data_IF_159206013016
#
_entry.id   IF_159206013016
#
_cell.length_a   1.000
_cell.length_b   1.000
_cell.length_c   1.000
_cell.angle_alpha   90.00
_cell.angle_beta   90.00
_cell.angle_gamma   90.00
#
_symmetry.space_group_name_H-M   'P 1'
#
loop_
_entity.id
_entity.type
_entity.pdbx_description
1 polymer ?
#
# COMPACT_ATOMS: atom_id res chain seq x y z
N UNK A 1 3.80 4.81 29.01
CA UNK A 1 4.94 4.46 28.51
C UNK A 1 4.97 3.15 27.46
N UNK A 2 4.44 3.44 25.90
CA UNK A 2 4.61 2.36 25.31
C UNK A 2 4.06 3.20 23.70
N UNK A 3 4.10 4.57 23.55
CA UNK A 3 3.64 5.02 22.38
C UNK A 3 4.33 5.65 20.80
N UNK A 4 5.91 5.13 21.24
CA UNK A 4 6.61 5.67 19.99
C UNK A 4 6.96 4.28 19.15
N UNK A 5 7.34 2.95 19.85
CA UNK A 5 8.24 2.43 18.97
C UNK A 5 7.93 2.12 17.70
N UNK A 6 6.93 2.21 17.23
CA UNK A 6 6.87 1.97 15.84
C UNK A 6 7.14 3.13 15.03
N UNK A 7 7.83 3.92 15.32
CA UNK A 7 7.92 5.29 15.06
C UNK A 7 9.97 5.09 14.02
N UNK A 8 10.77 4.38 14.64
CA UNK A 8 11.49 4.40 14.49
C UNK A 8 12.64 3.55 13.07
N UNK A 9 11.77 2.12 13.15
CA UNK A 9 11.87 1.75 11.56
C UNK A 9 11.88 2.60 10.35
N UNK A 10 11.77 3.56 10.32
CA UNK A 10 11.42 4.29 8.69
C UNK A 10 13.52 4.71 8.45
N UNK A 11 14.32 4.67 9.51
CA UNK A 11 15.58 5.44 9.19
C UNK A 11 16.14 4.48 8.05
N UNK A 12 16.33 3.43 7.48
CA UNK A 12 17.02 2.12 6.83
C UNK A 12 16.54 2.41 5.25
N UNK A 13 15.90 3.33 5.19
CA UNK A 13 15.41 3.45 3.45
C UNK A 13 16.10 4.15 2.28
N UNK A 14 17.53 4.82 2.85
CA UNK A 14 18.28 5.34 1.91
C UNK A 14 19.11 4.56 0.99
N UNK A 15 18.70 4.50 -0.17
CA UNK A 15 19.19 3.64 -1.06
C UNK A 15 19.82 4.42 -2.24
N UNK A 16 20.63 3.91 -2.96
CA UNK A 16 21.33 4.75 -4.37
C UNK A 16 20.98 4.61 -5.66
N UNK A 17 19.30 4.17 -5.67
CA UNK A 17 18.42 3.22 -6.26
C UNK A 17 17.86 5.02 -7.59
N UNK A 18 17.85 4.51 -8.98
CA UNK A 18 17.27 5.22 -10.07
C UNK A 18 15.90 4.57 -9.82
N UNK A 19 15.00 4.34 -9.39
CA UNK A 19 13.95 4.05 -9.02
C UNK A 19 13.40 4.93 -7.91
N UNK A 20 14.07 5.46 -7.03
CA UNK A 20 13.69 6.38 -5.95
C UNK A 20 13.87 7.76 -6.97
N UNK A 21 14.65 7.78 -7.33
CA UNK A 21 14.46 9.09 -8.70
C UNK A 21 13.16 9.53 -9.28
N UNK A 22 12.82 8.27 -9.73
CA UNK A 22 10.98 8.26 -10.62
C UNK A 22 10.39 8.46 -9.61
N UNK A 23 10.35 7.71 -8.46
CA UNK A 23 9.97 7.65 -7.45
C UNK A 23 9.80 9.18 -7.13
N UNK A 24 10.43 9.93 -6.19
CA UNK A 24 10.32 10.88 -5.56
C UNK A 24 10.39 12.42 -6.62
N UNK A 25 9.93 12.06 -7.39
CA UNK A 25 9.88 13.58 -8.10
C UNK A 25 8.68 13.54 -9.44
N UNK A 26 7.88 12.29 -9.01
CA UNK A 26 6.57 12.30 -9.97
C UNK A 26 5.97 11.31 -8.64
N UNK A 27 5.73 11.72 -7.40
CA UNK A 27 4.53 11.88 -6.66
C UNK A 27 3.05 12.04 -7.00
N UNK A 28 2.32 11.42 -6.96
CA UNK A 28 0.66 11.97 -7.07
C UNK A 28 0.31 13.09 -5.91
N UNK A 29 1.03 13.05 -4.47
CA UNK A 29 0.93 13.68 -3.62
C UNK A 29 1.88 13.45 -2.53
N UNK A 30 2.15 14.59 -1.71
CA UNK A 30 3.26 14.40 -0.29
C UNK A 30 2.04 14.82 0.95
N UNK A 31 2.46 14.15 1.83
CA UNK A 31 1.64 13.88 2.98
C UNK A 31 3.00 14.25 4.16
N UNK A 32 2.17 15.24 4.77
CA UNK A 32 2.89 16.06 5.94
C UNK A 32 2.40 15.90 7.48
N UNK A 33 3.03 14.75 8.29
CA UNK A 33 2.35 14.76 9.27
C UNK A 33 3.11 15.93 10.29
N UNK A 34 2.10 16.54 10.50
CA UNK A 34 2.82 17.90 11.71
C UNK A 34 3.01 18.06 12.99
N UNK A 35 3.89 18.18 13.77
CA UNK A 35 3.74 17.99 14.65
C UNK A 35 3.06 19.80 15.39
N UNK A 36 3.52 20.92 14.60
CA UNK A 36 3.42 21.96 15.20
C UNK A 36 2.99 23.04 13.72
N UNK A 37 2.34 24.08 13.74
CA UNK A 37 2.39 24.55 12.30
C UNK A 37 3.89 24.87 11.75
N UNK A 38 5.03 25.49 12.64
CA UNK A 38 6.21 25.36 12.32
C UNK A 38 6.70 24.23 11.81
N UNK A 39 6.45 23.40 12.17
CA UNK A 39 7.50 22.05 11.62
C UNK A 39 6.43 21.61 10.01
N UNK A 40 5.40 22.29 10.30
CA UNK A 40 4.98 21.92 8.96
C UNK A 40 4.63 22.84 7.79
N UNK A 41 5.25 24.34 8.34
CA UNK A 41 5.37 25.48 7.09
C UNK A 41 6.86 24.78 6.75
N UNK A 42 8.20 24.82 7.41
CA UNK A 42 9.27 24.38 6.77
C UNK A 42 9.42 23.42 6.31
N UNK A 43 8.50 22.26 6.00
CA UNK A 43 8.69 20.79 5.27
C UNK A 43 7.77 20.80 4.20
N UNK A 44 6.52 22.46 4.34
CA UNK A 44 5.77 22.49 2.96
C UNK A 44 6.87 23.38 1.92
N UNK A 45 7.76 24.53 2.86
CA UNK A 45 8.83 25.14 1.85
C UNK A 45 9.55 24.81 1.25
N UNK A 46 10.24 23.67 2.21
CA UNK A 46 11.31 22.77 1.51
C UNK A 46 10.96 21.71 -0.14
N UNK A 47 9.94 20.99 0.22
CA UNK A 47 8.89 20.51 -0.50
C UNK A 47 7.80 21.51 -2.01
N UNK A 48 8.37 22.70 -1.45
CA UNK A 48 7.51 23.43 -2.75
C UNK A 48 7.70 22.99 -4.54
N UNK A 49 9.65 23.31 -4.25
CA UNK A 49 10.25 23.78 -5.63
C UNK A 49 9.30 21.86 -6.35
N UNK A 50 8.88 20.82 -5.98
CA UNK A 50 8.28 19.71 -5.93
C UNK A 50 6.97 19.92 -7.42
N UNK A 51 6.33 21.30 -6.82
CA UNK A 51 5.39 21.49 -7.52
C UNK A 51 4.09 19.98 -7.34
N UNK A 52 3.92 19.72 -6.32
CA UNK A 52 3.05 18.31 -6.42
C UNK A 52 2.45 19.10 -5.23
N UNK A 53 1.02 18.20 -5.21
CA UNK A 53 0.17 19.01 -4.03
C UNK A 53 0.16 18.25 -2.94
N UNK A 54 0.81 19.30 -1.53
CA UNK A 54 0.44 18.91 -0.38
C UNK A 54 -0.70 18.77 0.68
N UNK A 55 -0.77 17.42 1.38
CA UNK A 55 -1.83 17.54 2.34
C UNK A 55 -1.11 17.58 3.65
N UNK A 56 -1.94 18.28 4.58
CA UNK A 56 -1.32 18.42 6.25
C UNK A 56 -2.49 17.62 6.81
N UNK A 57 -1.61 17.17 8.07
CA UNK A 57 -2.30 16.67 8.84
C UNK A 57 -1.48 16.15 10.23
N UNK A 58 -1.85 15.71 11.16
CA UNK A 58 -1.47 15.46 12.71
C UNK A 58 -0.93 14.31 12.20
N UNK A 59 0.20 13.83 12.77
CA UNK A 59 1.36 12.75 13.02
C UNK A 59 0.93 11.62 12.91
N UNK A 60 -0.30 11.31 13.71
CA UNK A 60 -0.93 10.03 14.01
C UNK A 60 -1.74 9.64 13.00
N UNK A 61 -2.30 10.72 12.23
CA UNK A 61 -3.23 10.65 10.81
C UNK A 61 -1.98 10.07 9.66
N UNK A 62 -1.06 11.03 9.35
CA UNK A 62 0.18 10.73 8.69
C UNK A 62 0.71 9.73 8.45
N UNK A 63 0.61 8.48 9.85
CA UNK A 63 1.38 7.51 9.98
C UNK A 63 0.03 6.50 9.40
N UNK A 64 -0.81 6.41 9.85
CA UNK A 64 -2.02 5.57 9.09
C UNK A 64 -2.02 5.36 7.76
N UNK A 65 -2.41 6.76 7.05
CA UNK A 65 -2.33 7.35 5.92
C UNK A 65 -1.21 6.10 5.10
N UNK A 66 -0.30 6.06 5.54
CA UNK A 66 0.81 5.38 5.07
C UNK A 66 0.84 3.87 4.78
N UNK A 67 -0.29 3.35 6.31
CA UNK A 67 -0.43 1.91 6.43
C UNK A 67 -1.43 1.86 5.51
N UNK A 68 -2.67 2.37 5.64
CA UNK A 68 -3.55 2.28 4.86
C UNK A 68 -3.69 2.68 3.08
N UNK A 69 -2.70 3.15 2.70
CA UNK A 69 -2.50 3.12 1.43
C UNK A 69 -1.72 2.21 0.78
N UNK A 70 -1.02 1.13 2.08
CA UNK A 70 -0.03 0.04 0.95
C UNK A 70 -1.14 -1.21 1.37
N UNK A 71 -2.21 -1.16 2.59
CA UNK A 71 -2.99 -2.39 2.93
C UNK A 71 -4.33 -2.04 1.41
N UNK A 72 -4.64 -0.81 1.18
CA UNK A 72 -5.32 -0.77 0.08
C UNK A 72 -5.46 -1.46 -1.13
N UNK A 73 -3.46 -1.29 -1.31
CA UNK A 73 -2.87 -1.87 -2.39
C UNK A 73 -2.84 -3.67 -2.61
N UNK A 74 -2.60 -4.02 -1.28
CA UNK A 74 -2.45 -5.33 -1.21
C UNK A 74 -3.53 -5.80 -1.33
N UNK A 75 -4.80 -4.82 -0.63
CA UNK A 75 -6.19 -5.52 -1.05
C UNK A 75 -6.62 -5.48 -2.25
N UNK A 76 -6.35 -4.86 -3.21
CA UNK A 76 -6.96 -5.12 -4.37
C UNK A 76 -6.40 -6.38 -5.21
N UNK A 77 -4.80 -6.23 -5.10
CA UNK A 77 -4.25 -7.52 -5.62
C UNK A 77 -4.67 -8.83 -5.09
N UNK A 78 -5.18 -8.96 -4.03
CA UNK A 78 -5.52 -10.37 -3.46
C UNK A 78 -7.14 -10.11 -3.90
N UNK A 79 -7.93 -9.07 -3.88
CA UNK A 79 -9.06 -9.20 -4.81
C UNK A 79 -8.99 -9.71 -5.75
N UNK A 80 -8.18 -9.58 -6.64
CA UNK A 80 -8.00 -10.22 -8.42
C UNK A 80 -7.21 -11.47 -7.86
N UNK A 81 -6.56 -11.86 -7.38
CA UNK A 81 -5.94 -13.03 -7.33
C UNK A 81 -7.04 -14.19 -6.87
N UNK A 82 -8.38 -13.71 -5.71
CA UNK A 82 -9.37 -14.67 -5.62
C UNK A 82 -10.50 -14.67 -6.83
N UNK A 83 -10.67 -13.42 -7.76
CA UNK A 83 -11.27 -13.46 -8.77
C UNK A 83 -10.63 -14.65 -10.11
N UNK A 84 -9.33 -14.48 -10.11
CA UNK A 84 -8.74 -15.49 -10.91
C UNK A 84 -8.66 -16.87 -10.83
N UNK A 85 -8.85 -16.89 -9.14
CA UNK A 85 -9.13 -18.58 -8.75
C UNK A 85 -9.97 -18.94 -9.41
N UNK A 86 -11.40 -18.29 -9.10
CA UNK A 86 -12.74 -18.51 -9.71
C UNK A 86 -12.87 -18.75 -11.14
N UNK A 87 -12.55 -17.85 -12.02
CA UNK A 87 -12.22 -17.65 -13.20
C UNK A 87 -11.72 -19.46 -14.07
N UNK A 88 -10.19 -19.30 -13.16
CA UNK A 88 -9.87 -20.58 -13.46
C UNK A 88 -10.46 -21.83 -13.39
N UNK A 89 -11.34 -22.18 -11.97
CA UNK A 89 -12.17 -23.45 -12.09
C UNK A 89 -13.26 -23.32 -12.83
N UNK A 90 -13.33 -21.93 -13.70
CA UNK A 90 -14.78 -21.62 -14.42
C UNK A 90 -14.39 -22.28 -16.15
N UNK A 91 -13.09 -21.68 -16.08
CA UNK A 91 -12.55 -21.35 -17.59
C UNK A 91 -13.01 -20.06 -18.26
N UNK A 92 -12.92 -18.87 -17.29
CA UNK A 92 -13.51 -17.99 -17.65
C UNK A 92 -12.12 -16.81 -17.97
N UNK A 93 -11.92 -16.26 -18.71
CA UNK A 93 -10.94 -15.16 -18.70
C UNK A 93 -10.83 -14.23 -17.85
N UNK A 94 -10.12 -14.45 -16.86
CA UNK A 94 -10.37 -13.54 -16.04
C UNK A 94 -8.70 -12.35 -16.39
N UNK A 95 -8.76 -11.94 -17.48
CA UNK A 95 -7.48 -10.49 -17.45
C UNK A 95 -9.40 -9.73 -18.65
N UNK A 96 -10.10 -10.19 -19.17
CA UNK A 96 -11.15 -9.33 -19.77
C UNK A 96 -12.20 -9.19 -18.30
N UNK A 97 -12.31 -10.11 -17.78
CA UNK A 97 -13.18 -10.06 -16.43
C UNK A 97 -12.46 -8.26 -15.92
N UNK A 98 -11.23 -8.29 -15.63
CA UNK A 98 -10.59 -7.52 -15.20
C UNK A 98 -10.43 -6.09 -15.80
N UNK A 99 -10.14 -6.00 -16.95
CA UNK A 99 -10.06 -4.96 -18.04
C UNK A 99 -11.61 -4.17 -17.69
N UNK A 100 -12.82 -5.30 -18.05
CA UNK A 100 -14.24 -4.64 -17.96
C UNK A 100 -14.51 -3.85 -17.39
N UNK A 101 -14.32 -4.73 -15.80
CA UNK A 101 -14.58 -4.04 -14.48
C UNK A 101 -14.05 -2.96 -13.94
N UNK A 102 -12.52 -2.94 -14.48
CA UNK A 102 -11.64 -1.83 -14.04
C UNK A 102 -12.40 -0.55 -15.27
N UNK A 103 -12.54 -1.07 -16.76
CA UNK A 103 -13.17 0.19 -17.08
C UNK A 103 -14.32 0.99 -15.74
N UNK A 104 -14.99 0.83 -15.14
CA UNK A 104 -15.43 1.58 -14.31
C UNK A 104 -14.08 2.44 -13.32
N UNK A 105 -14.76 3.72 -13.14
CA UNK A 105 -13.62 5.07 -12.87
C UNK A 105 -13.71 4.99 -11.34
N UNK A 106 -14.77 4.35 -11.11
CA UNK A 106 -14.56 4.18 -9.72
C UNK A 106 -14.30 3.00 -9.06
N UNK A 107 -13.75 2.36 -9.82
CA UNK A 107 -13.13 0.60 -9.40
C UNK A 107 -11.10 1.25 -9.98
N UNK A 108 -11.30 1.57 -11.10
CA UNK A 108 -10.07 2.22 -11.89
C UNK A 108 -9.23 0.37 -12.13
N UNK A 109 -8.17 0.94 -13.25
CA UNK A 109 -7.35 -0.50 -13.80
C UNK A 109 -6.41 -0.54 -12.94
N UNK A 110 -5.79 0.17 -11.86
CA UNK A 110 -4.36 -0.15 -11.10
C UNK A 110 -4.85 -0.69 -10.30
N UNK A 111 -3.69 -1.92 -9.92
CA UNK A 111 -3.68 -3.32 -9.48
C UNK A 111 -5.06 -4.65 -9.60
N UNK A 112 -5.90 -4.44 -10.96
CA UNK A 112 -6.06 -5.89 -11.53
C UNK A 112 -5.60 -7.16 -11.99
N UNK A 113 -3.92 -6.80 -12.01
CA UNK A 113 -2.84 -7.33 -12.03
C UNK A 113 -3.35 -8.58 -11.42
N UNK A 114 -2.97 -10.18 -11.85
CA UNK A 114 -3.23 -11.00 -10.56
C UNK A 114 -2.63 -12.05 -11.48
N UNK A 115 -2.60 -13.71 -10.71
CA UNK A 115 -2.11 -14.54 -11.62
C UNK A 115 -0.41 -15.16 -9.98
N UNK A 116 0.16 -13.90 -9.62
CA UNK A 116 0.90 -13.96 -8.82
C UNK A 116 1.26 -13.38 -7.40
N UNK A 117 1.51 -13.61 -6.13
CA UNK A 117 1.28 -12.92 -4.97
C UNK A 117 2.43 -11.54 -5.16
N UNK A 118 1.74 -10.47 -4.61
CA UNK A 118 2.40 -9.54 -4.52
C UNK A 118 3.47 -9.72 -3.37
N UNK A 119 4.79 -8.83 -3.63
CA UNK A 119 5.88 -9.60 -2.69
C UNK A 119 6.58 -7.79 -2.81
N UNK A 120 8.15 -8.18 -2.61
CA UNK A 120 8.80 -6.36 -2.46
C UNK A 120 8.69 -5.98 -0.88
N UNK A 121 9.66 -4.90 -0.51
CA UNK A 121 9.86 -4.98 0.78
C UNK A 121 8.91 -4.47 1.85
N UNK A 122 7.65 -3.74 1.02
CA UNK A 122 7.05 -2.71 2.26
C UNK A 122 5.71 -3.10 1.92
N UNK A 123 4.63 -4.11 0.82
CA UNK A 123 3.53 -4.75 0.73
C UNK A 123 3.39 -5.46 2.16
N UNK A 124 4.23 -7.27 1.83
CA UNK A 124 4.31 -7.77 3.02
C UNK A 124 4.40 -6.89 4.64
N UNK A 125 5.65 -6.54 4.51
CA UNK A 125 5.78 -5.90 5.67
C UNK A 125 4.98 -5.18 6.44
N UNK A 126 4.39 -3.91 5.46
CA UNK A 126 3.35 -3.11 6.35
C UNK A 126 2.05 -3.67 6.50
N UNK A 127 1.53 -4.84 5.72
CA UNK A 127 0.53 -5.15 6.28
C UNK A 127 0.38 -6.23 7.02
N UNK A 128 1.33 -7.25 7.23
CA UNK A 128 1.17 -7.76 8.79
C UNK A 128 1.87 -6.66 9.78
N UNK A 129 2.50 -5.85 10.17
CA UNK A 129 3.01 -5.05 10.90
C UNK A 129 1.50 -4.04 11.19
N UNK A 130 0.83 -3.78 10.43
CA UNK A 130 -0.92 -3.53 10.30
C UNK A 130 -1.60 -4.25 11.01
N UNK A 131 -1.67 -5.28 10.41
CA UNK A 131 -2.46 -6.66 11.39
C UNK A 131 -2.15 -6.94 13.08
N UNK A 132 -0.52 -7.11 13.30
CA UNK A 132 -0.46 -7.19 14.27
C UNK A 132 -0.57 -5.86 15.46
N UNK A 133 0.01 -4.74 14.85
CA UNK A 133 -0.68 -3.34 15.53
C UNK A 133 -2.36 -3.25 16.34
N UNK A 134 -3.00 -3.80 14.85
CA UNK A 134 -4.66 -3.96 14.75
C UNK A 134 -5.26 -4.67 15.84
N UNK A 135 -4.77 -5.90 16.12
CA UNK A 135 -5.24 -6.87 17.14
C UNK A 135 -5.15 -6.46 18.09
N UNK A 136 -4.40 -5.83 18.90
CA UNK A 136 -4.32 -4.98 20.24
C UNK A 136 -5.56 -4.22 20.67
N UNK A 137 -6.37 -3.62 19.60
CA UNK A 137 -7.91 -2.77 19.35
C UNK A 137 -8.44 -3.16 18.57
N UNK A 138 -9.00 -3.54 17.66
CA UNK A 138 -9.39 -4.13 16.35
C UNK A 138 -9.40 -5.37 16.00
N UNK A 139 -9.85 -6.43 15.71
CA UNK A 139 -10.24 -7.27 14.64
C UNK A 139 -9.97 -7.04 13.48
N UNK A 140 -9.12 -7.10 12.55
CA UNK A 140 -8.33 -7.07 11.16
C UNK A 140 -8.73 -7.92 9.99
N UNK A 141 -10.06 -8.62 10.22
CA UNK A 141 -10.47 -9.59 9.52
C UNK A 141 -10.08 -9.26 7.74
N UNK A 142 -10.54 -8.42 7.61
CA UNK A 142 -10.05 -8.56 6.22
C UNK A 142 -8.73 -8.62 5.25
N UNK A 143 -8.09 -7.58 6.16
CA UNK A 143 -6.11 -7.71 6.10
C UNK A 143 -5.89 -8.71 6.87
N UNK A 144 -6.32 -9.98 7.50
CA UNK A 144 -5.95 -11.28 7.78
C UNK A 144 -6.70 -11.77 6.52
N UNK A 145 -7.59 -12.22 5.78
CA UNK A 145 -8.23 -12.64 4.46
C UNK A 145 -6.98 -12.61 3.85
N UNK A 146 -6.43 -11.04 3.29
CA UNK A 146 -5.76 -10.66 2.33
C UNK A 146 -3.84 -11.13 2.41
N UNK A 147 -3.78 -11.43 3.79
CA UNK A 147 -2.27 -11.71 3.81
C UNK A 147 -2.75 -13.47 3.64
N UNK A 148 -3.93 -14.20 3.94
CA UNK A 148 -3.88 -15.78 3.78
C UNK A 148 -3.81 -15.66 2.37
N UNK A 149 -4.51 -14.92 1.56
CA UNK A 149 -4.36 -14.94 0.30
C UNK A 149 -3.43 -15.03 -0.83
N UNK A 150 -2.77 -14.13 0.17
CA UNK A 150 -1.31 -13.74 -0.77
C UNK A 150 -0.58 -15.06 -0.30
N UNK A 151 -0.42 -15.37 0.60
CA UNK A 151 0.53 -16.85 1.08
C UNK A 151 -0.02 -18.02 0.16
N UNK A 152 -1.10 -17.73 -0.20
CA UNK A 152 -1.78 -18.99 -0.94
C UNK A 152 -1.28 -19.36 -2.58
N UNK A 153 -1.68 -17.74 -2.89
CA UNK A 153 -1.10 -17.85 -4.05
C UNK A 153 0.27 -17.56 -4.39
N UNK A 154 1.48 -17.48 -3.27
CA UNK A 154 2.55 -16.92 -3.57
C UNK A 154 3.19 -18.71 -3.37
N UNK A 155 2.26 -19.71 -2.36
CA UNK A 155 2.97 -21.12 -2.46
C UNK A 155 2.54 -21.81 -3.96
N UNK A 156 1.25 -21.09 -4.34
CA UNK A 156 1.07 -22.05 -6.17
C UNK A 156 1.45 -21.25 -7.00
N UNK A 157 1.59 -20.01 -7.34
CA UNK A 157 2.14 -19.19 -8.28
C UNK A 157 3.33 -18.39 -8.26
N UNK A 158 4.23 -18.57 -7.12
CA UNK A 158 5.11 -17.56 -6.67
C UNK A 158 4.77 -16.56 -6.57
N UNK A 159 5.87 -15.45 -6.64
CA UNK A 159 5.80 -13.64 -6.09
C UNK A 159 6.04 -13.34 -7.32
N UNK A 160 4.96 -11.46 -7.27
CA UNK A 160 5.51 -10.89 -8.32
C UNK A 160 7.30 -9.96 -8.03
N UNK A 161 8.11 -10.44 -8.79
CA UNK A 161 9.26 -9.49 -8.08
C UNK A 161 9.23 -8.04 -9.05
#
# INVERSE_FOLDING_TARGET
>A
MHESRILTEISVSWSTDTEYKRGFFTEDRIVIGEYDIKSGDALAELYAPLNTPILRTDLKTAEMIKYASNCVLATKISYWNEIYGICNELGIDSHEVADIVGADPRIGKYGTVHGKAFGGKCLPKDLKALIAFADEYHEAKLLKAVDEINEKIKSKYGVRE
#
